data_IF_383075398479
#
_entry.id   IF_383075398479
#
_cell.length_a   1.000
_cell.length_b   1.000
_cell.length_c   1.000
_cell.angle_alpha   90.00
_cell.angle_beta   90.00
_cell.angle_gamma   90.00
#
_symmetry.space_group_name_H-M   'P 1'
#
loop_
_entity.id
_entity.type
_entity.pdbx_description
1 polymer ?
#
# COMPACT_ATOMS: atom_id res chain seq x y z
N UNK A 1 -56.52 20.52 3.31
CA UNK A 1 -56.04 19.77 4.40
C UNK A 1 -55.52 18.50 3.77
N UNK A 2 -54.33 18.47 3.60
CA UNK A 2 -53.95 17.69 2.96
C UNK A 2 -53.08 17.27 3.92
N UNK A 3 -53.55 15.66 4.88
CA UNK A 3 -52.62 14.85 5.85
C UNK A 3 -50.95 13.83 4.97
N UNK A 4 -50.21 14.44 5.18
CA UNK A 4 -49.02 14.01 5.26
C UNK A 4 -48.96 12.54 5.74
N UNK A 5 -49.33 11.48 5.25
CA UNK A 5 -49.04 9.71 5.91
C UNK A 5 -47.17 10.24 6.41
N UNK A 6 -47.17 10.48 7.96
CA UNK A 6 -45.73 10.07 8.30
C UNK A 6 -45.50 8.51 7.97
N UNK A 7 -44.74 8.21 7.06
CA UNK A 7 -44.07 6.75 7.28
C UNK A 7 -43.10 6.75 8.01
N UNK A 8 -43.74 5.53 9.32
CA UNK A 8 -43.03 4.87 10.07
C UNK A 8 -41.45 4.72 9.77
N UNK A 9 -40.22 5.11 10.57
CA UNK A 9 -39.00 4.88 10.55
C UNK A 9 -38.50 3.06 10.18
N UNK A 10 -38.09 2.99 8.91
CA UNK A 10 -37.65 1.66 8.35
C UNK A 10 -37.20 1.32 9.79
N UNK A 11 -37.29 0.28 10.13
CA UNK A 11 -36.13 -0.75 11.33
C UNK A 11 -34.83 -1.48 10.28
N UNK A 12 -33.89 -0.69 10.16
CA UNK A 12 -32.72 -1.26 9.79
C UNK A 12 -31.95 -2.29 10.51
N UNK A 13 -32.52 -3.34 10.06
CA UNK A 13 -32.14 -4.80 10.99
C UNK A 13 -30.30 -5.12 10.54
N UNK A 14 -29.98 -4.54 11.91
CA UNK A 14 -28.27 -4.78 12.17
C UNK A 14 -28.17 -6.53 11.93
N UNK A 15 -27.92 -7.02 10.46
CA UNK A 15 -27.54 -8.43 10.36
C UNK A 15 -26.30 -8.10 10.97
N UNK A 16 -25.77 -9.10 11.80
CA UNK A 16 -24.58 -9.64 12.13
C UNK A 16 -23.52 -10.07 11.16
N UNK A 17 -23.09 -9.16 10.59
CA UNK A 17 -22.22 -9.83 8.81
C UNK A 17 -21.17 -10.54 9.92
N UNK A 18 -21.27 -11.91 9.19
CA UNK A 18 -20.18 -12.66 9.39
C UNK A 18 -18.92 -12.24 9.06
N UNK A 19 -17.74 -12.58 10.31
CA UNK A 19 -16.84 -12.06 9.92
C UNK A 19 -15.94 -12.30 8.44
N UNK A 20 -16.26 -13.24 7.96
CA UNK A 20 -15.92 -13.93 6.77
C UNK A 20 -16.61 -13.69 5.40
N UNK A 21 -17.85 -12.78 5.08
CA UNK A 21 -18.70 -12.75 4.25
C UNK A 21 -18.00 -12.56 3.03
N UNK A 22 -18.44 -12.65 1.54
CA UNK A 22 -18.02 -12.98 0.61
C UNK A 22 -17.30 -11.06 -0.18
N UNK A 23 -18.42 -10.12 0.47
CA UNK A 23 -17.91 -9.36 0.24
C UNK A 23 -16.67 -8.72 1.16
N UNK A 24 -15.96 -8.72 2.28
CA UNK A 24 -15.21 -9.01 3.10
C UNK A 24 -13.79 -9.89 2.62
N UNK A 25 -13.94 -10.87 1.83
CA UNK A 25 -12.81 -11.74 0.95
C UNK A 25 -12.84 -10.54 0.19
N UNK A 26 -13.88 -10.29 -0.70
CA UNK A 26 -13.79 -9.03 -2.02
C UNK A 26 -12.74 -7.97 -1.51
N UNK A 27 -12.63 -7.15 -0.41
CA UNK A 27 -11.89 -6.05 0.26
C UNK A 27 -10.49 -6.66 0.23
N UNK A 28 -9.51 -8.16 0.27
CA UNK A 28 -8.44 -8.56 0.63
C UNK A 28 -8.13 -8.40 -0.76
N UNK A 29 -8.81 -9.10 -1.39
CA UNK A 29 -8.52 -9.98 -3.13
C UNK A 29 -8.50 -8.68 -4.00
N UNK A 30 -9.39 -7.72 -4.20
CA UNK A 30 -9.86 -6.99 -5.25
C UNK A 30 -7.88 -6.04 -5.21
N UNK A 31 -8.23 -5.49 -4.18
CA UNK A 31 -6.03 -4.53 -4.16
C UNK A 31 -5.67 -5.72 -5.31
N UNK A 32 -5.31 -7.09 -5.02
CA UNK A 32 -4.32 -7.89 -5.55
C UNK A 32 -4.27 -7.91 -6.78
N UNK A 33 -5.56 -7.68 -7.65
CA UNK A 33 -5.14 -7.55 -9.30
C UNK A 33 -5.85 -7.04 -9.75
N UNK A 34 -7.69 -6.52 -9.42
CA UNK A 34 -8.20 -5.08 -10.34
C UNK A 34 -8.46 -3.69 -9.97
N UNK A 35 -8.20 -3.53 -8.47
CA UNK A 35 -7.82 -2.46 -7.87
C UNK A 35 -6.81 -1.77 -7.27
N UNK A 36 -5.17 -2.49 -7.54
CA UNK A 36 -4.27 -2.50 -7.22
C UNK A 36 -3.96 -0.80 -6.95
N UNK A 37 -3.49 -0.47 -5.98
CA UNK A 37 -2.89 1.17 -5.19
C UNK A 37 -2.24 1.52 -6.48
N UNK A 38 -0.39 0.79 -6.54
CA UNK A 38 0.15 1.62 -7.40
C UNK A 38 -0.28 1.48 -9.27
N UNK A 39 -1.09 0.64 -9.30
CA UNK A 39 -0.86 0.47 -11.13
C UNK A 39 -2.36 0.55 -11.54
N UNK A 40 -3.46 1.18 -10.87
CA UNK A 40 -4.53 1.35 -10.71
C UNK A 40 -5.18 2.86 -10.16
N UNK A 41 -4.92 2.41 -9.26
CA UNK A 41 -5.10 4.04 -8.17
C UNK A 41 -4.05 5.24 -8.40
N UNK A 42 -2.67 4.94 -9.01
CA UNK A 42 -1.37 5.57 -8.70
C UNK A 42 -1.14 6.27 -7.70
N UNK A 43 -1.24 5.48 -6.33
CA UNK A 43 -0.98 5.83 -4.85
C UNK A 43 0.04 5.48 -4.78
N UNK A 44 1.03 5.60 -3.89
CA UNK A 44 2.74 5.73 -3.23
C UNK A 44 3.27 5.11 -4.41
N UNK A 45 3.50 5.75 -5.64
CA UNK A 45 4.48 6.22 -6.67
C UNK A 45 5.74 6.52 -5.72
N UNK A 46 5.92 8.06 -5.32
CA UNK A 46 7.31 8.44 -4.32
C UNK A 46 7.80 7.24 -3.96
N UNK A 47 7.55 6.25 -2.91
CA UNK A 47 7.86 5.63 -2.22
C UNK A 47 8.48 4.10 -3.06
N UNK A 48 7.82 4.14 -4.07
CA UNK A 48 7.95 3.05 -4.79
C UNK A 48 9.61 3.45 -5.91
N UNK A 49 9.67 4.73 -5.98
CA UNK A 49 10.60 5.21 -6.96
C UNK A 49 11.90 5.08 -5.70
N UNK A 50 11.52 5.53 -4.19
CA UNK A 50 13.10 5.59 -3.45
C UNK A 50 13.21 4.89 -3.05
N UNK A 51 12.47 3.53 -2.77
CA UNK A 51 13.27 2.36 -1.93
C UNK A 51 13.35 1.35 -2.24
N UNK A 52 12.80 1.13 -3.75
CA UNK A 52 12.98 -0.16 -4.34
C UNK A 52 14.31 -0.21 -5.13
N UNK A 53 15.26 0.51 -5.13
CA UNK A 53 16.92 0.42 -5.26
C UNK A 53 17.45 -1.22 -4.47
N UNK A 54 17.01 -1.38 -3.36
CA UNK A 54 17.40 -2.70 -2.87
C UNK A 54 16.19 -3.31 -2.47
N UNK A 55 15.88 -4.40 -2.27
CA UNK A 55 15.00 -5.73 -2.26
C UNK A 55 14.63 -5.50 -0.37
N UNK A 56 16.11 -5.68 0.56
CA UNK A 56 15.81 -6.13 1.77
C UNK A 56 14.71 -4.38 2.54
N UNK A 57 15.17 -2.92 2.10
CA UNK A 57 14.02 -1.77 2.86
C UNK A 57 12.67 -2.14 1.99
N UNK A 58 12.65 -2.54 0.66
CA UNK A 58 11.68 -2.66 0.61
C UNK A 58 10.53 -3.75 1.07
N UNK A 59 11.02 -4.97 1.28
CA UNK A 59 10.38 -5.76 2.11
C UNK A 59 10.11 -5.20 3.67
N UNK A 60 10.80 -4.50 4.01
CA UNK A 60 10.66 -4.11 5.86
C UNK A 60 8.90 -2.69 5.66
N UNK A 61 9.62 -2.13 4.57
CA UNK A 61 8.57 -0.47 4.00
C UNK A 61 7.08 -1.18 3.26
N UNK A 62 7.24 -2.68 2.85
CA UNK A 62 5.92 -2.96 2.38
C UNK A 62 5.18 -3.92 3.75
N UNK A 63 6.27 -4.71 4.80
CA UNK A 63 5.36 -4.80 5.71
C UNK A 63 4.71 -3.79 6.78
N UNK A 64 5.65 -3.11 6.83
CA UNK A 64 5.10 -1.69 7.72
C UNK A 64 4.47 -1.41 7.33
N UNK A 65 3.85 -0.82 6.46
CA UNK A 65 2.77 -0.19 5.82
C UNK A 65 1.50 -0.93 5.37
N UNK A 66 1.65 -2.59 5.37
CA UNK A 66 0.50 -3.02 5.60
C UNK A 66 0.03 -3.30 7.09
N UNK A 67 0.80 -3.09 8.20
CA UNK A 67 0.35 -2.96 9.38
C UNK A 67 0.02 -1.33 9.62
N UNK A 68 0.61 -0.24 9.35
CA UNK A 68 0.24 0.72 9.68
C UNK A 68 -0.98 1.41 8.64
N UNK A 69 -0.99 0.64 7.61
CA UNK A 69 -2.47 0.64 6.82
C UNK A 69 -3.61 0.09 7.31
N UNK A 70 -3.39 -0.75 7.73
CA UNK A 70 -4.64 -2.00 8.48
C UNK A 70 -5.08 -0.93 9.86
N UNK A 71 -4.20 -0.63 10.49
CA UNK A 71 -4.52 -0.06 12.13
C UNK A 71 -5.12 1.16 11.92
N UNK A 72 -4.44 2.01 11.07
CA UNK A 72 -4.89 3.03 10.72
C UNK A 72 -6.24 3.58 10.41
N UNK A 73 -6.86 2.59 9.43
CA UNK A 73 -7.90 2.28 8.75
C UNK A 73 -9.36 1.69 9.98
N UNK A 74 -8.29 1.22 10.92
CA UNK A 74 -9.70 0.58 11.84
C UNK A 74 -9.62 1.64 13.02
N UNK A 75 -8.44 2.61 12.96
CA UNK A 75 -8.56 3.38 14.20
C UNK A 75 -9.31 4.88 13.54
N UNK A 76 -9.48 5.06 12.18
CA UNK A 76 -10.10 6.17 11.51
C UNK A 76 -11.33 5.74 11.54
N UNK A 77 -11.70 4.83 11.39
CA UNK A 77 -13.14 4.08 11.49
C UNK A 77 -13.92 4.23 12.48
N UNK A 78 -13.54 4.29 13.12
CA UNK A 78 -14.07 4.07 15.13
C UNK A 78 -14.04 5.45 15.56
N UNK A 79 -13.06 6.41 15.23
CA UNK A 79 -13.35 8.10 15.65
C UNK A 79 -14.18 9.34 14.65
N UNK A 80 -14.43 8.39 13.38
CA UNK A 80 -14.70 9.55 11.79
C UNK A 80 -16.15 9.97 12.74
N UNK A 81 -16.66 9.49 13.19
CA UNK A 81 -18.41 10.62 13.85
C UNK A 81 -17.49 12.06 14.73
N UNK A 82 -16.35 12.08 15.55
CA UNK A 82 -15.78 12.95 16.17
C UNK A 82 -15.08 13.83 15.29
N UNK A 83 -14.30 13.27 14.06
CA UNK A 83 -13.85 14.33 13.29
C UNK A 83 -14.51 15.91 12.56
N UNK A 84 -14.17 16.99 12.66
CA UNK A 84 -14.91 17.90 11.78
C UNK A 84 -14.02 17.91 10.52
N UNK A 85 -15.35 18.04 9.53
CA UNK A 85 -14.71 18.06 8.16
C UNK A 85 -13.65 19.25 8.03
N UNK A 86 -13.36 20.08 8.59
CA UNK A 86 -12.44 21.32 8.56
C UNK A 86 -11.13 20.64 9.12
N UNK A 87 -10.81 19.79 9.95
CA UNK A 87 -9.55 19.08 10.61
C UNK A 87 -9.64 17.62 10.30
N UNK A 88 -9.69 17.29 9.48
CA UNK A 88 -9.89 15.73 9.29
C UNK A 88 -8.51 15.08 8.84
N UNK A 89 -7.87 15.89 7.41
CA UNK A 89 -6.52 15.81 7.13
C UNK A 89 -5.65 15.55 8.17
N UNK A 90 -5.74 16.56 8.93
CA UNK A 90 -4.56 16.37 10.58
C UNK A 90 -5.05 15.92 11.56
N UNK A 91 -6.22 15.33 11.77
CA UNK A 91 -6.70 14.16 12.84
C UNK A 91 -6.20 12.83 11.88
N UNK A 92 -6.32 12.41 10.55
CA UNK A 92 -5.69 11.22 10.09
C UNK A 92 -3.99 11.34 10.27
N UNK A 93 -3.47 12.30 9.72
CA UNK A 93 -2.15 12.44 9.45
C UNK A 93 -1.27 12.19 10.98
N UNK A 94 -2.36 13.05 12.67
CA UNK A 94 -1.28 12.47 13.41
C UNK A 94 -1.63 11.02 13.59
N UNK A 95 -2.90 10.44 13.42
CA UNK A 95 -2.83 9.07 13.75
C UNK A 95 -2.26 8.51 13.06
N UNK A 96 -1.87 8.79 12.29
CA UNK A 96 -0.78 7.93 11.36
C UNK A 96 0.45 7.83 12.02
N UNK A 97 1.25 9.56 12.03
CA UNK A 97 2.17 9.11 12.62
C UNK A 97 2.44 8.54 13.77
N UNK A 98 1.61 8.68 14.92
CA UNK A 98 1.73 8.16 15.95
C UNK A 98 1.84 6.36 15.79
N UNK A 99 0.97 5.64 14.85
CA UNK A 99 1.33 4.38 14.73
C UNK A 99 2.79 3.75 14.28
N UNK A 100 2.97 4.48 12.95
CA UNK A 100 4.32 4.98 12.75
C UNK A 100 5.35 4.75 13.72
N UNK A 101 5.36 5.63 14.67
CA UNK A 101 6.36 6.04 15.34
C UNK A 101 6.06 4.70 16.96
N UNK A 102 5.18 4.09 16.99
CA UNK A 102 4.94 2.97 17.66
C UNK A 102 5.49 1.98 17.02
N UNK A 103 5.50 1.05 15.75
CA UNK A 103 6.05 0.85 14.88
C UNK A 103 7.72 0.69 14.65
N UNK A 104 8.10 2.11 14.66
CA UNK A 104 9.44 2.34 14.60
C UNK A 104 10.52 2.22 16.02
N UNK A 105 9.64 2.48 17.52
CA UNK A 105 10.32 1.78 18.56
C UNK A 105 10.11 0.58 18.82
N UNK A 106 8.80 -0.19 18.41
CA UNK A 106 8.97 -1.68 18.43
C UNK A 106 10.14 -2.42 17.87
N UNK A 107 10.27 -1.69 16.39
CA UNK A 107 11.73 -2.54 15.79
C UNK A 107 12.82 -2.07 16.24
N UNK A 108 13.10 -0.88 16.89
CA UNK A 108 14.32 -0.40 17.77
C UNK A 108 14.53 -1.06 18.77
N UNK A 109 13.80 -1.91 19.46
CA UNK A 109 14.16 -2.68 21.04
C UNK A 109 14.20 -4.19 20.31
N UNK A 110 13.91 -4.65 19.39
CA UNK A 110 13.82 -5.86 18.58
C UNK A 110 15.36 -6.33 17.49
N UNK A 111 15.19 -5.04 16.63
CA UNK A 111 15.88 -5.46 15.54
C UNK A 111 16.94 -4.02 15.07
N UNK A 112 17.76 -3.84 16.09
CA UNK A 112 18.51 -2.19 15.73
C UNK A 112 18.87 -2.13 14.03
N UNK A 113 19.61 -2.63 14.18
CA UNK A 113 20.02 -2.94 12.95
C UNK A 113 19.41 -2.26 11.24
N UNK A 114 17.95 -3.17 11.41
CA UNK A 114 17.02 -2.84 10.47
C UNK A 114 16.18 -1.42 10.66
N UNK A 115 16.13 -1.22 12.06
CA UNK A 115 15.53 -0.01 12.87
C UNK A 115 16.78 1.29 12.10
N UNK A 116 18.05 1.59 12.45
CA UNK A 116 18.97 2.09 12.07
C UNK A 116 18.09 2.71 10.53
N UNK A 117 18.18 1.50 9.36
CA UNK A 117 17.75 1.89 8.43
C UNK A 117 16.71 2.38 7.60
N UNK A 118 15.14 2.06 8.90
CA UNK A 118 14.09 1.99 8.88
C UNK A 118 13.52 3.62 9.52
N UNK A 119 14.72 4.20 9.63
CA UNK A 119 14.36 5.56 10.58
C UNK A 119 14.03 6.91 9.51
N UNK A 120 14.95 6.49 8.44
CA UNK A 120 14.62 7.44 7.11
C UNK A 120 13.39 7.38 6.57
N UNK A 121 13.10 6.36 6.27
CA UNK A 121 12.25 5.32 5.91
C UNK A 121 10.52 6.22 7.05
N UNK A 122 10.81 5.89 8.11
CA UNK A 122 9.68 6.36 8.81
C UNK A 122 8.81 7.48 8.17
N UNK A 123 9.35 8.95 7.99
CA UNK A 123 8.88 10.15 7.37
C UNK A 123 8.11 9.63 5.83
N UNK A 124 8.87 8.78 5.42
CA UNK A 124 8.63 8.19 3.55
C UNK A 124 6.67 7.50 3.84
N UNK A 125 6.73 6.65 5.05
CA UNK A 125 5.98 5.87 5.80
C UNK A 125 4.67 7.15 6.11
N UNK A 126 4.83 7.90 7.13
CA UNK A 126 3.79 8.79 7.24
C UNK A 126 3.04 9.95 6.00
N UNK A 127 4.07 10.48 5.11
CA UNK A 127 3.45 10.52 3.76
C UNK A 127 2.98 10.10 2.58
N UNK A 128 3.21 8.55 3.19
CA UNK A 128 2.55 7.97 1.94
C UNK A 128 1.17 7.85 1.43
N UNK A 129 1.46 8.39 -0.07
CA UNK A 129 -0.48 8.93 -0.57
C UNK A 129 -1.41 7.57 -0.17
N UNK A 130 -0.58 5.76 -0.33
CA UNK A 130 -1.60 5.10 -0.20
C UNK A 130 -2.20 5.21 1.26
N UNK A 131 -1.91 5.17 2.67
CA UNK A 131 -2.49 5.18 3.73
C UNK A 131 -3.14 6.65 3.32
N UNK A 132 -3.08 7.78 3.22
CA UNK A 132 -4.43 8.72 2.85
C UNK A 132 -5.36 8.75 2.24
N UNK A 133 -4.69 7.96 1.16
CA UNK A 133 -5.54 8.02 0.09
C UNK A 133 -7.10 6.67 0.46
N UNK A 134 -6.95 5.55 1.34
CA UNK A 134 -7.85 4.72 1.94
C UNK A 134 -8.27 5.16 2.73
N UNK A 135 -7.82 5.92 4.10
CA UNK A 135 -8.63 6.48 5.04
C UNK A 135 -9.72 7.57 4.47
N UNK A 136 -9.13 8.73 3.28
CA UNK A 136 -10.51 9.17 3.13
C UNK A 136 -11.59 8.77 2.35
N UNK A 137 -10.87 7.79 1.04
CA UNK A 137 -12.06 7.06 0.10
C UNK A 137 -12.40 6.27 0.79
N UNK A 138 -12.14 4.97 2.25
CA UNK A 138 -12.73 4.32 2.58
C UNK A 138 -13.20 4.30 3.88
N UNK A 139 -12.01 4.61 4.86
CA UNK A 139 -12.33 4.27 6.43
C UNK A 139 -13.29 5.28 6.86
N UNK A 140 -13.32 6.31 6.25
CA UNK A 140 -14.39 7.24 6.77
C UNK A 140 -15.83 7.62 6.53
N UNK A 141 -16.07 5.89 5.47
CA UNK A 141 -17.44 5.96 4.81
C UNK A 141 -18.13 4.69 5.66
N UNK A 142 -16.80 3.24 5.92
CA UNK A 142 -17.47 2.38 6.11
C UNK A 142 -17.18 2.17 7.92
N UNK A 143 -17.50 0.32 8.75
CA UNK A 143 -17.29 0.14 9.33
C UNK A 143 -15.89 -0.04 9.79
N UNK A 144 -15.58 -0.51 11.24
CA UNK A 144 -14.19 -0.37 11.31
C UNK A 144 -13.72 -1.63 10.72
N UNK A 145 -14.59 -3.07 10.90
CA UNK A 145 -14.06 -4.48 10.32
C UNK A 145 -13.87 -4.76 8.84
N UNK A 146 -15.11 -3.83 8.22
CA UNK A 146 -14.45 -3.71 6.57
C UNK A 146 -13.33 -2.96 6.33
N UNK A 147 -13.42 -1.70 6.97
CA UNK A 147 -11.76 -0.76 7.20
C UNK A 147 -10.81 -1.27 7.27
N UNK A 148 -10.69 -2.08 8.27
CA UNK A 148 -9.44 -2.90 8.52
C UNK A 148 -8.93 -4.31 7.16
N UNK A 149 -9.54 -4.82 6.44
CA UNK A 149 -9.60 -5.69 6.07
C UNK A 149 -9.33 -4.86 4.81
N UNK A 150 -9.76 -3.68 4.23
CA UNK A 150 -9.43 -2.77 3.13
C UNK A 150 -8.27 -2.66 3.58
N UNK A 151 -7.87 -1.77 4.26
CA UNK A 151 -6.15 -1.14 5.18
C UNK A 151 -5.00 -2.48 5.19
N UNK A 152 -5.40 -3.50 5.05
CA UNK A 152 -4.56 -4.99 4.80
C UNK A 152 -4.43 -4.95 2.82
N UNK A 153 -5.60 -5.43 2.63
CA UNK A 153 -5.49 -5.72 1.14
C UNK A 153 -4.92 -4.72 0.35
N UNK A 154 -5.27 -3.01 0.61
CA UNK A 154 -4.61 -2.76 -0.30
C UNK A 154 -3.04 -2.51 0.32
N UNK A 155 -2.71 -2.66 1.56
CA UNK A 155 -1.09 -2.60 2.01
C UNK A 155 -0.66 -3.60 1.54
N UNK A 156 -0.96 -5.23 1.11
CA UNK A 156 -0.33 -6.09 0.62
C UNK A 156 -0.30 -5.63 -0.96
N UNK A 157 -1.41 -5.55 -1.93
CA UNK A 157 -1.14 -4.66 -2.77
C UNK A 157 -0.36 -4.15 -3.40
N UNK A 158 0.40 -2.82 -2.80
CA UNK A 158 1.10 -2.19 -2.55
C UNK A 158 2.55 -2.88 -2.65
N UNK A 159 2.61 -3.69 -1.53
CA UNK A 159 3.62 -4.31 -0.81
C UNK A 159 4.30 -5.52 -1.97
N UNK A 160 3.18 -6.10 -2.63
CA UNK A 160 4.00 -6.76 -3.46
C UNK A 160 4.30 -6.35 -4.66
N UNK A 161 3.54 -5.04 -5.56
CA UNK A 161 4.27 -4.62 -6.40
C UNK A 161 5.79 -3.80 -5.95
N UNK A 162 5.90 -3.81 -5.21
CA UNK A 162 6.85 -2.85 -3.91
C UNK A 162 7.96 -4.03 -4.46
N UNK A 163 7.83 -5.06 -3.97
CA UNK A 163 8.97 -6.16 -3.59
C UNK A 163 9.30 -6.38 -5.19
N UNK A 164 8.62 -6.61 -6.33
CA UNK A 164 8.19 -6.91 -7.45
C UNK A 164 9.25 -6.17 -8.53
N UNK A 165 9.04 -4.78 -8.02
CA UNK A 165 9.77 -4.12 -8.92
C UNK A 165 11.42 -3.77 -8.23
N UNK A 166 11.44 -4.05 -6.80
CA UNK A 166 12.47 -4.36 -6.05
C UNK A 166 13.50 -5.21 -6.53
N UNK A 167 12.69 -6.27 -7.07
CA UNK A 167 14.16 -7.52 -7.36
C UNK A 167 14.20 -7.19 -9.05
N UNK A 168 13.49 -6.66 -9.35
CA UNK A 168 13.72 -6.38 -11.24
C UNK A 168 14.87 -5.37 -11.29
N UNK A 169 14.91 -4.16 -10.44
CA UNK A 169 15.88 -3.15 -10.58
C UNK A 169 16.80 -3.26 -9.60
N UNK A 170 17.39 -4.74 -8.38
CA UNK A 170 18.30 -5.02 -7.94
C UNK A 170 18.73 -5.86 -8.74
N UNK A 171 18.11 -6.66 -9.49
CA UNK A 171 18.81 -8.16 -10.07
C UNK A 171 19.71 -6.85 -11.59
N UNK A 172 18.47 -5.70 -12.19
CA UNK A 172 19.59 -5.28 -13.22
C UNK A 172 20.72 -4.68 -12.58
N UNK A 173 20.83 -3.55 -11.64
CA UNK A 173 21.27 -2.87 -11.41
C UNK A 173 22.86 -3.42 -10.52
N UNK A 174 22.93 -4.55 -9.89
CA UNK A 174 23.90 -5.42 -9.38
C UNK A 174 24.06 -6.46 -9.72
N UNK A 175 23.24 -6.71 -10.34
CA UNK A 175 23.23 -8.92 -11.24
C UNK A 175 23.27 -9.71 -9.38
N UNK A 176 22.38 -8.97 -8.51
CA UNK A 176 22.69 -9.67 -6.90
C UNK A 176 20.93 -9.54 -6.67
N UNK A 177 20.59 -10.46 -5.81
CA UNK A 177 19.46 -10.30 -5.08
C UNK A 177 19.36 -10.57 -3.88
N UNK A 178 19.12 -10.17 -2.45
CA UNK A 178 19.27 -10.16 -1.21
C UNK A 178 21.03 -10.37 -1.06
N UNK A 179 21.93 -10.25 -1.87
CA UNK A 179 23.47 -10.12 -1.95
C UNK A 179 23.53 -11.66 -2.00
N UNK A 180 22.45 -12.53 -2.98
CA UNK A 180 22.95 -14.15 -3.92
C UNK A 180 23.28 -13.55 -5.17
N UNK A 181 24.63 -13.90 -5.24
CA UNK A 181 24.60 -13.30 -7.33
C UNK A 181 23.80 -14.47 -7.64
N UNK A 182 22.90 -14.20 -8.28
CA UNK A 182 22.39 -14.66 -9.39
C UNK A 182 22.37 -14.68 -10.84
N UNK A 183 23.17 -13.72 -11.12
CA UNK A 183 23.91 -13.89 -12.74
C UNK A 183 25.26 -14.59 -12.00
N UNK A 184 24.90 -15.39 -13.16
CA UNK A 184 26.52 -16.23 -13.35
C UNK A 184 27.42 -15.77 -13.99
N UNK A 185 28.80 -15.45 -13.85
CA UNK A 185 29.98 -15.24 -14.04
C UNK A 185 30.05 -15.47 -15.45
N UNK A 186 29.19 -16.74 -15.91
CA UNK A 186 29.00 -16.20 -17.69
C UNK A 186 28.65 -15.46 -18.22
N UNK A 187 27.77 -15.32 -17.59
CA UNK A 187 27.17 -13.77 -18.33
C UNK A 187 27.68 -12.82 -18.04
N UNK A 188 29.11 -12.26 -17.22
CA UNK A 188 29.46 -11.24 -17.08
C UNK A 188 30.44 -11.14 -18.28
N UNK A 189 30.79 -12.49 -18.72
CA UNK A 189 31.87 -13.00 -19.44
C UNK A 189 31.06 -12.60 -20.90
N UNK A 190 29.91 -12.95 -21.20
CA UNK A 190 29.77 -12.75 -22.38
C UNK A 190 29.22 -11.21 -22.58
N UNK A 191 29.81 -10.36 -22.22
CA UNK A 191 29.29 -8.67 -21.98
C UNK A 191 28.18 -8.41 -21.45
N UNK A 192 27.84 -8.79 -20.41
CA UNK A 192 26.67 -8.35 -19.01
C UNK A 192 27.45 -7.17 -18.36
N UNK A 193 26.94 -5.69 -17.96
CA UNK A 193 27.50 -4.86 -17.44
C UNK A 193 26.39 -4.36 -16.33
N UNK A 194 27.09 -4.41 -15.15
CA UNK A 194 25.76 -3.78 -13.98
C UNK A 194 25.52 -2.38 -14.90
N UNK A 195 24.21 -2.21 -14.59
CA UNK A 195 23.17 -1.24 -15.42
C UNK A 195 23.37 -0.09 -14.11
N UNK A 196 23.77 0.57 -14.31
CA UNK A 196 24.00 2.13 -12.63
C UNK A 196 22.43 3.08 -13.79
N UNK A 197 22.11 2.70 -14.54
CA UNK A 197 21.05 3.39 -14.79
C UNK A 197 19.79 2.71 -14.15
N UNK A 198 19.78 1.34 -13.78
CA UNK A 198 18.72 0.61 -13.17
C UNK A 198 18.29 0.76 -11.87
N UNK A 199 19.67 1.93 -10.83
CA UNK A 199 19.44 2.34 -9.56
C UNK A 199 18.77 3.83 -9.49
N UNK A 200 19.04 4.22 -11.09
CA UNK A 200 18.35 5.52 -10.85
C UNK A 200 16.73 5.89 -10.93
N UNK A 201 16.34 6.43 -10.24
CA UNK A 201 14.31 6.90 -10.64
C UNK A 201 13.62 6.52 -12.13
N UNK A 202 14.07 7.22 -13.04
CA UNK A 202 13.94 7.12 -14.16
C UNK A 202 13.71 5.62 -14.56
N UNK A 203 14.59 4.82 -14.39
CA UNK A 203 14.12 2.94 -15.02
C UNK A 203 13.40 2.38 -13.79
N UNK A 204 12.74 2.93 -12.63
CA UNK A 204 11.74 2.55 -11.31
C UNK A 204 10.45 2.71 -12.13
N UNK A 205 10.25 4.33 -13.02
CA UNK A 205 9.43 4.70 -13.35
C UNK A 205 9.07 3.79 -15.12
N UNK A 206 9.99 3.45 -15.79
CA UNK A 206 10.13 2.72 -17.08
C UNK A 206 9.70 0.78 -16.51
N UNK A 207 10.36 0.68 -15.07
CA UNK A 207 9.37 -0.94 -14.79
C UNK A 207 8.34 -0.84 -13.94
N UNK A 208 7.86 0.06 -13.37
CA UNK A 208 6.14 -0.12 -12.94
C UNK A 208 5.28 0.39 -14.13
N UNK A 209 6.02 0.99 -15.59
CA UNK A 209 5.02 1.44 -16.73
C UNK A 209 4.98 0.19 -16.92
N UNK A 210 6.44 -1.09 -17.52
CA UNK A 210 6.07 -2.35 -18.07
C UNK A 210 5.04 -3.02 -17.23
N UNK A 211 5.07 -3.43 -15.74
CA UNK A 211 3.88 -3.72 -14.94
C UNK A 211 2.58 -3.57 -15.17
N UNK A 212 2.56 -2.08 -15.22
CA UNK A 212 0.92 -1.88 -15.66
C UNK A 212 0.77 -2.41 -16.89
N UNK A 213 1.49 -2.17 -18.36
CA UNK A 213 0.96 -2.63 -19.27
C UNK A 213 1.05 -4.40 -19.53
N UNK A 214 1.62 -5.05 -18.41
CA UNK A 214 1.85 -6.53 -18.78
C UNK A 214 0.16 -6.69 -18.18
N UNK A 215 -0.43 -5.66 -16.61
CA UNK A 215 -1.59 -6.22 -16.22
C UNK A 215 -2.53 -5.61 -17.00
N UNK A 216 -2.55 -4.41 -17.87
CA UNK A 216 -3.73 -3.68 -18.92
C UNK A 216 -3.91 -5.18 -19.57
N UNK A 217 -2.92 -6.06 -20.26
CA UNK A 217 -2.78 -6.67 -21.71
C UNK A 217 -3.23 -7.73 -21.09
N UNK A 218 -2.98 -8.57 -19.23
CA UNK A 218 -3.94 -9.24 -19.10
C UNK A 218 -5.17 -9.55 -18.43
N UNK A 219 -6.20 -8.44 -18.56
CA UNK A 219 -7.06 -7.66 -17.85
C UNK A 219 -7.58 -6.82 -18.79
N UNK A 220 -8.07 -6.66 -20.09
CA UNK A 220 -8.60 -6.00 -20.76
C UNK A 220 -9.88 -4.85 -19.73
N UNK A 221 -10.24 -5.53 -18.57
CA UNK A 221 -11.74 -4.96 -17.79
C UNK A 221 -10.96 -3.28 -17.56
N UNK A 222 -9.46 -3.12 -17.54
CA UNK A 222 -8.76 -1.90 -17.16
C UNK A 222 -8.72 -1.16 -17.65
N UNK A 223 -8.61 -1.37 -19.20
CA UNK A 223 -8.73 -1.03 -20.58
C UNK A 223 -9.21 0.74 -20.48
N UNK A 224 -9.31 1.75 -20.46
CA UNK A 224 -9.94 2.78 -20.85
C UNK A 224 -10.81 2.76 -22.36
N UNK A 225 -12.13 2.32 -22.64
CA UNK A 225 -12.82 2.47 -24.13
C UNK A 225 -12.88 3.91 -24.34
N UNK A 226 -12.27 4.53 -25.13
CA UNK A 226 -12.00 6.11 -25.26
C UNK A 226 -13.47 6.19 -26.60
#
# INVERSE_FOLDING_TARGET
MSTETVKAPVKVKVSGERLFSPKNKKLVTDPLNDSNPITVQVLGICSALAVTTKMEPSIVMAMAVVVVCAFSNLVISIIRNIIPNRIRIIVQLTVVASLVILVDQVLKAYVYDVSKQLSVFVGLIITNCIIMGRLEAFAMGNKPWPAFLDGVGNGIGYGLILVLVSAVRELLGSGELMGFRIVPDSFYKLGYFNNGLAILPPMALIVVGVFIWIQRTKNPKLVENN
#
